data_IF_617225999793
#
_entry.id   IF_617225999793
#
_cell.length_a   1.000
_cell.length_b   1.000
_cell.length_c   1.000
_cell.angle_alpha   90.00
_cell.angle_beta   90.00
_cell.angle_gamma   90.00
#
_symmetry.space_group_name_H-M   'P 1'
#
loop_
_entity.id
_entity.type
_entity.pdbx_description
1 polymer ?
#
# COMPACT_ATOMS: atom_id res chain seq x y z
N UNK A 1 -23.44 11.36 -6.66
CA UNK A 1 -23.58 10.89 -7.69
C UNK A 1 -23.53 9.16 -8.00
N UNK A 2 -24.30 8.88 -9.24
CA UNK A 2 -24.32 7.50 -9.64
C UNK A 2 -23.17 6.56 -9.70
N UNK A 3 -23.27 5.43 -9.00
CA UNK A 3 -22.14 4.45 -9.09
C UNK A 3 -21.72 4.17 -10.62
N UNK A 4 -20.78 4.36 -11.54
CA UNK A 4 -20.94 4.02 -12.82
C UNK A 4 -21.12 2.72 -12.95
N UNK A 5 -21.72 2.48 -14.03
CA UNK A 5 -21.58 0.84 -14.10
C UNK A 5 -20.79 0.07 -14.78
N UNK A 6 -20.33 -0.98 -14.30
CA UNK A 6 -19.26 -2.21 -14.34
C UNK A 6 -18.13 -1.95 -15.36
N UNK A 7 -18.63 -1.79 -16.97
CA UNK A 7 -17.68 -1.32 -17.85
C UNK A 7 -17.48 0.31 -17.62
N UNK A 8 -18.04 0.89 -17.37
CA UNK A 8 -17.64 2.34 -17.20
C UNK A 8 -16.39 2.70 -16.14
N UNK A 9 -16.57 1.96 -14.92
CA UNK A 9 -15.79 1.83 -13.73
C UNK A 9 -14.88 1.41 -13.75
N UNK A 10 -13.47 2.44 -13.52
CA UNK A 10 -11.65 2.20 -13.40
C UNK A 10 -11.71 0.93 -12.47
N UNK A 11 -11.30 -0.58 -12.97
CA UNK A 11 -11.09 -1.98 -12.43
C UNK A 11 -9.68 -1.24 -11.78
N UNK A 12 -9.91 -1.44 -10.53
CA UNK A 12 -9.11 -1.73 -9.08
C UNK A 12 -8.17 -2.82 -8.87
N UNK A 13 -6.61 -3.31 -8.31
CA UNK A 13 -6.33 -4.03 -7.70
C UNK A 13 -5.69 -3.76 -6.07
N UNK A 14 -5.28 -4.47 -5.43
CA UNK A 14 -4.96 -4.30 -4.35
C UNK A 14 -3.76 -5.29 -3.90
N UNK A 15 -3.22 -4.01 -3.11
CA UNK A 15 -1.29 -4.74 -3.24
C UNK A 15 -1.80 -4.72 -1.65
N UNK A 16 -1.05 -5.53 -1.02
CA UNK A 16 -0.74 -6.28 0.78
C UNK A 16 0.71 -5.73 0.33
N UNK A 17 1.05 -5.28 1.35
CA UNK A 17 2.57 -4.66 1.95
C UNK A 17 2.62 -4.36 2.83
N UNK A 18 4.14 -4.91 3.67
CA UNK A 18 4.42 -4.78 5.46
C UNK A 18 5.84 -3.15 4.75
N UNK A 19 5.70 -2.91 6.13
CA UNK A 19 6.90 -1.62 6.19
C UNK A 19 7.34 -1.72 7.08
N UNK A 20 8.65 -2.25 6.91
CA UNK A 20 9.39 -2.11 8.36
C UNK A 20 10.26 -0.92 8.43
N UNK A 21 10.39 -0.07 9.45
CA UNK A 21 10.87 0.95 10.07
C UNK A 21 11.49 1.17 11.35
N UNK A 22 12.58 2.57 11.52
CA UNK A 22 13.31 2.46 12.86
C UNK A 22 11.98 2.61 14.06
N UNK A 23 11.34 3.65 13.62
CA UNK A 23 10.29 4.31 14.56
C UNK A 23 8.69 4.12 13.81
N UNK A 24 7.85 4.00 14.34
CA UNK A 24 6.38 4.18 14.36
C UNK A 24 6.32 5.71 13.16
N UNK A 25 5.72 5.02 12.28
CA UNK A 25 4.86 6.01 11.37
C UNK A 25 3.79 6.17 11.20
N UNK A 26 3.19 7.57 11.39
CA UNK A 26 1.62 8.06 11.24
C UNK A 26 0.97 7.34 10.27
N UNK A 27 -0.48 6.85 9.71
CA UNK A 27 -1.02 7.58 8.33
C UNK A 27 -0.53 8.24 7.79
N UNK A 28 -0.22 9.63 7.84
CA UNK A 28 0.06 10.69 7.50
C UNK A 28 1.42 10.38 6.75
N UNK A 29 2.37 9.45 7.21
CA UNK A 29 3.60 9.90 7.01
C UNK A 29 3.95 8.85 5.35
N UNK A 30 2.87 7.43 5.98
CA UNK A 30 2.70 6.16 5.28
C UNK A 30 2.16 7.46 3.69
N UNK A 31 1.32 7.23 3.87
CA UNK A 31 0.56 7.87 2.60
C UNK A 31 1.73 8.95 1.93
N UNK A 32 2.50 9.83 2.75
CA UNK A 32 3.75 10.59 1.64
C UNK A 32 4.42 9.71 1.26
N UNK A 33 5.17 8.99 2.20
CA UNK A 33 5.91 7.91 1.37
C UNK A 33 5.89 6.90 0.21
N UNK A 34 4.51 6.56 0.09
CA UNK A 34 4.29 5.96 -1.06
C UNK A 34 3.68 6.87 -1.81
N UNK A 35 3.51 8.18 -2.26
CA UNK A 35 3.26 8.85 -3.06
C UNK A 35 4.67 9.63 -3.00
N UNK A 36 5.80 9.76 -3.03
CA UNK A 36 7.11 9.68 -2.75
C UNK A 36 7.62 9.36 -3.35
N UNK A 37 7.50 7.59 -3.48
CA UNK A 37 7.98 6.25 -4.11
C UNK A 37 7.59 6.65 -5.15
N UNK A 38 6.31 6.92 -5.38
CA UNK A 38 5.97 6.59 -6.94
C UNK A 38 6.12 7.98 -7.88
N UNK A 39 6.05 8.85 -6.95
CA UNK A 39 6.87 10.07 -7.86
C UNK A 39 7.75 10.20 -8.18
N UNK A 40 9.02 10.07 -6.87
CA UNK A 40 10.45 10.17 -7.70
C UNK A 40 10.73 9.06 -8.76
N UNK A 41 10.13 8.38 -8.85
CA UNK A 41 10.37 6.73 -9.61
C UNK A 41 9.44 7.25 -11.34
N UNK A 42 8.32 7.07 -11.17
CA UNK A 42 7.79 7.71 -12.10
C UNK A 42 7.26 8.78 -12.78
N UNK A 43 7.77 9.76 -12.06
CA UNK A 43 6.78 11.52 -12.28
C UNK A 43 5.45 11.55 -11.91
N UNK A 44 4.70 12.85 -12.13
CA UNK A 44 4.00 13.16 -12.00
C UNK A 44 2.84 12.46 -12.63
N UNK A 45 2.78 12.34 -14.08
CA UNK A 45 2.32 11.86 -14.97
C UNK A 45 1.58 10.43 -15.11
N UNK A 46 2.62 9.50 -14.80
CA UNK A 46 1.96 8.30 -14.46
C UNK A 46 1.75 7.84 -13.33
N UNK A 47 2.18 8.66 -12.25
CA UNK A 47 1.55 8.37 -10.95
C UNK A 47 0.10 8.73 -10.71
N UNK A 48 -0.29 10.06 -11.50
CA UNK A 48 -1.58 10.12 -11.42
C UNK A 48 -2.76 9.29 -12.08
N UNK A 49 -1.95 7.85 -13.24
CA UNK A 49 -2.80 7.07 -13.67
C UNK A 49 -2.96 5.72 -12.67
N UNK A 50 -1.76 5.70 -11.60
CA UNK A 50 -1.92 4.75 -10.63
C UNK A 50 -3.52 4.66 -9.54
N UNK A 51 -3.79 5.64 -9.49
CA UNK A 51 -5.34 5.89 -8.47
C UNK A 51 -5.07 5.15 -7.73
N UNK A 52 -3.71 5.59 -6.53
CA UNK A 52 -3.33 5.75 -5.43
C UNK A 52 -4.72 5.48 -4.02
N UNK A 53 -5.03 4.50 -3.21
CA UNK A 53 -5.63 4.81 -2.21
C UNK A 53 -4.89 4.24 -0.80
N UNK A 54 -4.84 4.54 0.09
CA UNK A 54 -4.51 3.82 1.11
C UNK A 54 -6.04 3.25 2.31
N UNK A 55 -5.87 1.79 2.31
CA UNK A 55 -7.13 1.30 2.39
C UNK A 55 -7.09 1.34 3.69
N UNK A 56 -6.58 0.45 4.56
CA UNK A 56 -6.26 -0.14 5.76
C UNK A 56 -5.04 -0.53 6.22
N UNK A 57 -4.43 0.00 7.19
CA UNK A 57 -2.80 -0.59 7.99
C UNK A 57 -3.90 -1.30 9.24
N UNK A 58 -2.64 -2.29 9.73
CA UNK A 58 -2.58 -3.04 11.05
C UNK A 58 -1.14 -3.02 11.34
N UNK A 59 -0.99 -2.85 12.88
CA UNK A 59 -0.11 -2.99 13.23
C UNK A 59 0.50 -3.85 14.04
N UNK A 60 1.60 -4.55 13.85
CA UNK A 60 2.04 -5.77 14.38
C UNK A 60 3.02 -5.67 15.53
N UNK A 61 2.85 -6.02 16.68
CA UNK A 61 4.17 -6.37 17.89
C UNK A 61 5.26 -6.91 17.13
N UNK A 62 6.24 -6.62 16.57
CA UNK A 62 7.46 -7.59 16.00
C UNK A 62 8.63 -6.94 17.74
N UNK A 63 9.18 -8.44 18.40
CA UNK A 63 10.59 -7.59 18.62
C UNK A 63 11.85 -6.60 18.20
N UNK A 64 11.84 -7.24 17.16
CA UNK A 64 13.02 -6.53 16.68
C UNK A 64 12.74 -5.43 15.80
N UNK A 65 12.03 -4.82 15.54
CA UNK A 65 11.48 -3.43 14.48
C UNK A 65 10.05 -3.40 14.38
N UNK A 66 9.38 -2.29 14.74
CA UNK A 66 8.56 -1.55 14.16
C UNK A 66 8.37 -2.14 12.62
N UNK A 67 6.86 -2.81 12.38
CA UNK A 67 6.10 -3.23 10.81
C UNK A 67 4.41 -2.85 10.97
N UNK A 68 4.63 -2.36 10.05
CA UNK A 68 3.17 -2.33 9.82
C UNK A 68 2.63 -2.56 8.04
N UNK A 69 1.64 -3.04 8.50
CA UNK A 69 1.05 -4.04 6.90
C UNK A 69 0.18 -3.34 6.70
N UNK A 70 -0.63 -3.16 5.56
CA UNK A 70 -1.79 -2.24 4.56
C UNK A 70 -2.36 -3.01 3.37
N UNK A 71 -3.13 -2.51 3.30
CA UNK A 71 -3.47 -2.36 2.19
C UNK A 71 -3.57 -1.35 0.93
N UNK A 72 -3.01 -0.99 0.09
CA UNK A 72 -2.97 -0.40 -1.13
C UNK A 72 -3.73 -0.34 -2.13
N UNK A 73 -4.57 0.15 -2.80
CA UNK A 73 -5.41 0.30 -3.82
C UNK A 73 -5.08 1.08 -5.23
N UNK A 74 -4.33 0.62 -6.40
CA UNK A 74 -4.41 0.78 -7.30
C UNK A 74 -5.32 0.78 -8.96
N UNK A 75 -5.13 1.30 -9.98
CA UNK A 75 -5.46 0.85 -10.99
C UNK A 75 -4.83 -0.39 -11.44
N UNK A 76 -5.80 -1.02 -12.11
CA UNK A 76 -5.44 -2.50 -12.57
C UNK A 76 -4.76 -2.23 -13.80
N UNK A 77 -3.73 -2.76 -14.28
CA UNK A 77 -2.43 -2.89 -15.02
C UNK A 77 -1.13 -2.08 -14.80
N UNK A 78 -1.34 -1.18 -13.49
CA UNK A 78 -0.37 -0.72 -12.80
C UNK A 78 0.57 -1.04 -11.53
N UNK A 79 0.14 -2.47 -11.66
CA UNK A 79 0.66 -3.61 -10.40
C UNK A 79 1.89 -3.53 -9.97
N UNK A 80 2.86 -3.32 -11.45
CA UNK A 80 3.78 -3.94 -11.10
C UNK A 80 5.13 -2.41 -10.75
N UNK A 81 4.77 -1.72 -11.44
CA UNK A 81 4.74 0.04 -11.54
C UNK A 81 5.26 0.51 -9.95
N UNK A 82 3.67 0.41 -9.67
CA UNK A 82 3.14 0.48 -8.26
C UNK A 82 4.45 0.10 -6.80
N UNK A 83 4.41 -1.40 -7.03
CA UNK A 83 5.36 -2.43 -6.42
C UNK A 83 6.75 -2.09 -6.67
N UNK A 84 7.16 -1.79 -7.64
CA UNK A 84 8.45 -1.54 -7.67
C UNK A 84 8.73 0.03 -7.07
N UNK A 85 8.26 1.22 -7.28
CA UNK A 85 8.20 1.99 -6.39
C UNK A 85 8.19 2.14 -5.22
N UNK A 86 7.34 1.18 -4.62
CA UNK A 86 7.14 0.99 -3.14
C UNK A 86 8.61 0.57 -2.49
N UNK A 87 9.32 -0.41 -3.18
CA UNK A 87 10.42 -1.33 -2.79
C UNK A 87 11.57 -0.95 -3.02
N UNK A 88 11.94 0.32 -4.28
CA UNK A 88 12.71 1.14 -3.76
C UNK A 88 13.22 2.25 -3.39
N UNK A 89 12.09 2.21 -2.25
CA UNK A 89 11.90 3.27 -1.19
C UNK A 89 12.38 2.58 0.21
N UNK A 90 14.00 3.66 0.57
CA UNK A 90 14.57 3.28 1.30
C UNK A 90 14.91 4.13 2.41
N UNK A 91 14.38 5.22 1.94
CA UNK A 91 13.91 6.43 3.33
C UNK A 91 13.28 7.14 3.19
N UNK A 92 12.42 7.83 4.63
CA UNK A 92 11.58 8.97 4.56
C UNK A 92 11.66 9.78 5.63
N UNK A 93 11.83 10.88 4.94
CA UNK A 93 11.73 12.29 6.26
C UNK A 93 13.21 12.03 7.43
N UNK A 94 14.16 11.37 6.94
CA UNK A 94 15.59 10.88 7.48
C UNK A 94 15.11 9.30 8.49
N UNK A 95 14.64 8.77 8.16
CA UNK A 95 14.30 7.40 9.36
C UNK A 95 14.00 6.54 7.76
N UNK A 96 15.14 5.39 8.15
CA UNK A 96 15.31 4.09 7.73
C UNK A 96 14.17 3.06 7.35
N UNK A 97 13.55 3.21 6.13
CA UNK A 97 12.26 2.30 5.63
C UNK A 97 12.53 1.19 4.69
N UNK A 98 12.21 0.08 4.46
CA UNK A 98 11.80 -1.09 3.74
C UNK A 98 10.47 -1.25 3.51
N UNK A 99 10.03 -1.50 2.41
CA UNK A 99 8.26 -1.82 2.01
C UNK A 99 9.05 -3.15 1.10
N UNK A 100 7.98 -4.03 1.65
CA UNK A 100 7.95 -5.65 1.13
C UNK A 100 6.85 -6.15 0.56
N UNK A 101 6.46 -6.33 -0.25
CA UNK A 101 5.12 -6.85 -1.22
C UNK A 101 4.36 -8.01 -0.90
N UNK A 102 3.71 -8.39 0.18
CA UNK A 102 2.96 -9.30 0.41
C UNK A 102 2.12 -10.16 -0.24
N UNK A 103 1.37 -9.55 -1.41
CA UNK A 103 1.10 -10.04 -2.67
C UNK A 103 -0.46 -9.13 -3.05
N UNK A 104 -1.09 -9.69 -3.93
CA UNK A 104 -1.96 -8.86 -5.13
C UNK A 104 -3.43 -9.45 -4.66
N UNK A 105 -4.31 -8.85 -4.85
CA UNK A 105 -5.55 -9.52 -4.72
C UNK A 105 -6.63 -8.53 -5.57
N UNK A 106 -7.71 -8.77 -6.08
CA UNK A 106 -9.03 -8.61 -7.09
C UNK A 106 -9.76 -7.80 -5.62
N UNK A 107 -9.35 -8.43 -4.25
CA UNK A 107 -10.81 -7.45 -3.78
C UNK A 107 -9.98 -7.15 -2.03
N UNK A 108 -10.26 -6.19 -1.48
CA UNK A 108 -9.89 -6.13 0.22
C UNK A 108 -9.91 -7.18 0.77
N UNK A 109 -10.98 -7.55 0.97
CA UNK A 109 -11.62 -9.36 1.75
C UNK A 109 -10.78 -10.18 1.27
N UNK A 110 -10.33 -10.35 0.25
CA UNK A 110 -9.24 -11.68 -0.43
C UNK A 110 -7.79 -11.45 0.27
N UNK A 111 -7.54 -9.97 -0.03
CA UNK A 111 -5.94 -9.44 0.04
C UNK A 111 -5.82 -9.53 1.84
N UNK A 112 -6.75 -9.33 2.80
CA UNK A 112 -6.90 -9.38 3.85
C UNK A 112 -6.64 -10.68 4.22
N UNK A 113 -7.15 -11.42 4.10
CA UNK A 113 -7.24 -12.76 4.50
C UNK A 113 -6.49 -13.34 4.12
N UNK A 114 -5.68 -13.42 2.86
CA UNK A 114 -4.66 -14.20 2.38
C UNK A 114 -3.18 -13.68 2.54
N UNK A 115 -2.85 -12.24 2.74
CA UNK A 115 -1.72 -11.88 3.34
C UNK A 115 -2.02 -11.05 4.53
N UNK A 116 -2.29 -10.56 5.06
CA UNK A 116 -3.01 -9.49 6.30
C UNK A 116 -2.69 -11.17 7.44
N UNK A 117 -3.56 -11.62 7.46
CA UNK A 117 -3.70 -12.22 8.49
C UNK A 117 -4.34 -12.16 9.87
N UNK A 118 -5.04 -11.01 10.02
CA UNK A 118 -5.22 -10.26 11.23
C UNK A 118 -6.11 -11.37 12.38
N UNK A 119 -5.06 -11.30 13.70
CA UNK A 119 -5.81 -11.86 14.71
C UNK A 119 -7.38 -11.58 14.51
N UNK A 120 -7.98 -12.38 15.65
CA UNK A 120 -9.65 -12.06 15.62
C UNK A 120 -10.39 -10.77 15.90
N UNK A 121 -9.10 -9.99 17.05
CA UNK A 121 -9.35 -9.03 17.42
C UNK A 121 -9.64 -7.75 16.59
N UNK A 122 -8.62 -7.88 15.40
CA UNK A 122 -8.72 -6.29 13.83
C UNK A 122 -10.01 -6.68 12.86
N UNK A 123 -10.86 -7.69 13.36
CA UNK A 123 -11.53 -8.02 12.24
C UNK A 123 -12.97 -6.31 11.82
N UNK A 124 -12.83 -5.73 12.85
CA UNK A 124 -13.59 -4.67 12.86
C UNK A 124 -13.44 -3.40 12.96
#
# INVERSE_FOLDING_TARGET
MKILPPTLRVPRRYIAFEVISERELSREELVSLIWDSCLKLHGECETSNFRLWLMKLWRFDFPDAVRVRGILQCQRGYERRVMMALTCAHHHSGVRVAIHILGLSGTIRSATQKFIKPSKKDKY
#
